data_IF_496914882383
#
_entry.id   IF_496914882383
#
_cell.length_a   1.000
_cell.length_b   1.000
_cell.length_c   1.000
_cell.angle_alpha   90.00
_cell.angle_beta   90.00
_cell.angle_gamma   90.00
#
_symmetry.space_group_name_H-M   'P 1'
#
loop_
_entity.id
_entity.type
_entity.pdbx_description
1 polymer ?
#
# COMPACT_ATOMS: atom_id res chain seq x y z
N UNK A 1 11.92 18.99 -37.59
CA UNK A 1 10.89 19.03 -36.46
C UNK A 1 10.44 17.63 -36.17
N UNK A 2 10.41 16.76 -34.95
CA UNK A 2 9.63 15.70 -35.34
C UNK A 2 8.17 15.81 -34.97
N UNK A 3 7.68 15.40 -35.69
CA UNK A 3 6.13 15.54 -35.07
C UNK A 3 6.24 13.99 -34.25
N UNK A 4 5.37 14.92 -32.89
CA UNK A 4 5.13 13.60 -31.71
C UNK A 4 3.85 13.25 -32.12
N UNK A 5 3.90 11.20 -31.69
CA UNK A 5 2.76 11.09 -32.54
C UNK A 5 1.84 11.00 -31.17
N UNK A 6 1.37 11.99 -30.41
CA UNK A 6 0.80 11.77 -29.87
C UNK A 6 -0.44 11.44 -29.93
N UNK A 7 -0.97 10.12 -29.64
CA UNK A 7 -2.29 9.46 -29.94
C UNK A 7 -3.43 10.16 -28.90
N UNK A 8 -3.38 11.17 -28.31
CA UNK A 8 -4.40 11.84 -26.98
C UNK A 8 -4.72 12.79 -27.81
N UNK A 9 -5.95 13.09 -27.84
CA UNK A 9 -6.48 14.57 -28.84
C UNK A 9 -6.56 15.89 -26.98
N UNK A 10 -6.68 15.06 -26.03
CA UNK A 10 -6.79 16.11 -25.01
C UNK A 10 -5.68 16.52 -23.70
N UNK A 11 -4.34 16.25 -24.42
CA UNK A 11 -3.27 16.55 -23.48
C UNK A 11 -3.04 17.76 -23.06
N UNK A 12 -3.77 18.64 -23.65
CA UNK A 12 -3.38 20.08 -23.90
C UNK A 12 -4.26 20.50 -22.28
N UNK A 13 -5.49 19.69 -21.96
CA UNK A 13 -6.64 19.91 -21.06
C UNK A 13 -6.03 19.22 -19.90
N UNK A 14 -5.09 18.54 -19.62
CA UNK A 14 -4.51 18.25 -18.72
C UNK A 14 -3.77 18.69 -17.64
N UNK A 15 -3.80 19.01 -15.96
CA UNK A 15 -3.72 19.72 -15.22
C UNK A 15 -1.88 19.79 -15.54
N UNK A 16 -0.92 20.75 -15.27
CA UNK A 16 0.41 20.83 -15.00
C UNK A 16 1.05 20.13 -14.55
N UNK A 17 0.51 19.24 -12.90
CA UNK A 17 1.18 18.62 -12.09
C UNK A 17 1.02 16.82 -13.29
N UNK A 18 0.18 16.48 -14.15
CA UNK A 18 0.71 15.64 -15.34
C UNK A 18 1.60 15.49 -15.93
N UNK A 19 2.29 16.43 -15.78
CA UNK A 19 3.53 16.44 -17.48
C UNK A 19 4.58 15.63 -16.14
N UNK A 20 4.46 15.22 -14.89
CA UNK A 20 5.41 14.73 -14.33
C UNK A 20 5.31 13.37 -13.91
N UNK A 21 4.25 12.91 -14.41
CA UNK A 21 4.04 11.70 -14.30
C UNK A 21 4.49 10.72 -15.14
N UNK A 22 5.51 10.06 -14.98
CA UNK A 22 5.81 8.58 -16.27
C UNK A 22 5.20 7.31 -15.74
N UNK A 23 5.66 6.32 -16.63
CA UNK A 23 4.99 4.83 -16.15
C UNK A 23 6.65 4.80 -15.79
N UNK A 24 6.05 3.53 -14.78
CA UNK A 24 7.28 2.87 -14.25
C UNK A 24 7.66 1.64 -15.07
N UNK A 25 8.95 2.37 -15.78
CA UNK A 25 9.86 1.32 -16.44
C UNK A 25 10.04 -0.37 -15.55
N UNK A 26 10.34 -0.39 -14.50
CA UNK A 26 10.26 -1.52 -13.48
C UNK A 26 9.13 -2.02 -13.49
N UNK A 27 7.62 -1.80 -13.28
CA UNK A 27 6.57 -2.53 -13.71
C UNK A 27 6.49 -2.87 -15.20
N UNK A 28 6.65 -1.93 -15.84
CA UNK A 28 7.15 -2.93 -17.12
C UNK A 28 7.69 -4.20 -17.40
N UNK A 29 9.08 -3.85 -16.99
CA UNK A 29 10.00 -5.41 -16.59
C UNK A 29 9.25 -6.47 -15.89
N UNK A 30 8.73 -6.47 -14.89
CA UNK A 30 7.85 -6.72 -14.11
C UNK A 30 6.59 -8.11 -14.61
N UNK A 31 6.08 -7.24 -15.83
CA UNK A 31 5.32 -8.00 -16.70
C UNK A 31 6.04 -8.70 -17.81
N UNK A 32 7.34 -8.97 -17.56
CA UNK A 32 8.21 -9.70 -18.22
C UNK A 32 8.41 -11.02 -17.57
N UNK A 33 9.12 -10.70 -16.86
CA UNK A 33 9.66 -11.74 -15.45
C UNK A 33 8.10 -12.84 -14.97
N UNK A 34 6.90 -12.44 -14.89
CA UNK A 34 6.08 -13.27 -14.82
C UNK A 34 6.02 -14.26 -15.36
N UNK A 35 6.55 -14.22 -16.57
CA UNK A 35 6.34 -15.51 -17.30
C UNK A 35 7.32 -16.57 -17.17
N UNK A 36 6.76 -18.19 -17.30
CA UNK A 36 6.74 -18.92 -16.43
C UNK A 36 8.50 -19.75 -16.72
N UNK A 37 8.79 -19.70 -18.09
CA UNK A 37 9.93 -19.81 -18.32
C UNK A 37 10.88 -18.75 -18.05
N UNK A 38 10.64 -17.76 -17.10
CA UNK A 38 11.95 -16.82 -16.44
C UNK A 38 11.91 -17.20 -14.92
N UNK A 39 13.45 -17.32 -14.81
CA UNK A 39 13.28 -17.27 -13.40
C UNK A 39 14.12 -15.46 -12.82
N UNK A 40 13.39 -14.91 -12.38
CA UNK A 40 13.39 -13.63 -11.84
C UNK A 40 14.60 -13.17 -10.72
N UNK A 41 15.41 -12.84 -10.31
CA UNK A 41 16.04 -12.35 -9.07
C UNK A 41 15.80 -10.66 -8.63
N UNK A 42 15.25 -10.14 -9.83
CA UNK A 42 14.93 -8.52 -9.65
C UNK A 42 13.10 -8.03 -8.81
N UNK A 43 12.29 -9.30 -8.47
CA UNK A 43 11.11 -9.07 -8.25
C UNK A 43 11.37 -8.29 -7.11
N UNK A 44 10.60 -7.67 -6.14
CA UNK A 44 10.31 -7.12 -5.22
C UNK A 44 8.85 -7.60 -4.05
N UNK A 45 8.51 -8.54 -4.75
CA UNK A 45 7.38 -9.66 -4.65
C UNK A 45 7.71 -10.38 -3.19
N UNK A 46 7.35 -10.00 -1.84
CA UNK A 46 7.07 -10.77 -0.57
C UNK A 46 6.88 -12.49 -0.83
N UNK A 47 7.64 -13.09 -0.68
CA UNK A 47 6.55 -14.25 -0.47
C UNK A 47 5.41 -14.99 0.18
N UNK A 48 4.17 -14.52 -0.52
CA UNK A 48 2.87 -15.35 -0.14
C UNK A 48 2.28 -16.21 0.28
N UNK A 49 3.39 -17.31 0.02
CA UNK A 49 3.18 -18.73 0.38
C UNK A 49 3.74 -18.98 1.72
N UNK A 50 4.14 -18.16 2.54
CA UNK A 50 5.08 -18.36 3.86
C UNK A 50 3.95 -17.14 4.75
N UNK A 51 2.76 -16.78 3.79
CA UNK A 51 1.38 -16.55 4.69
C UNK A 51 1.20 -17.47 5.35
N UNK A 52 0.41 -16.94 6.77
CA UNK A 52 -0.74 -18.22 7.65
C UNK A 52 -1.68 -17.83 6.56
N UNK A 53 -2.28 -18.23 5.61
CA UNK A 53 -3.24 -18.05 5.12
C UNK A 53 -4.31 -18.81 5.63
N UNK A 54 -4.23 -19.60 6.41
CA UNK A 54 -5.55 -20.42 7.15
C UNK A 54 -5.93 -19.23 8.31
N UNK A 55 -4.88 -18.82 9.03
CA UNK A 55 -4.93 -18.18 10.05
C UNK A 55 -6.05 -16.51 9.35
N UNK A 56 -5.47 -16.08 8.45
CA UNK A 56 -5.58 -15.21 7.77
C UNK A 56 -7.42 -15.28 7.05
N UNK A 57 -7.70 -15.85 6.94
CA UNK A 57 -9.18 -16.88 6.47
C UNK A 57 -9.70 -16.48 7.58
N UNK A 58 -9.79 -17.43 8.68
CA UNK A 58 -10.30 -17.11 9.79
C UNK A 58 -10.32 -15.82 10.68
N UNK A 59 -9.24 -15.08 10.83
CA UNK A 59 -9.53 -13.87 11.14
C UNK A 59 -10.94 -12.86 10.05
N UNK A 60 -10.69 -12.64 8.99
CA UNK A 60 -11.15 -12.24 8.18
C UNK A 60 -12.65 -12.72 8.50
N UNK A 61 -13.00 -14.17 8.58
CA UNK A 61 -14.48 -14.45 8.77
C UNK A 61 -14.91 -14.08 10.29
N UNK A 62 -14.04 -13.79 11.26
CA UNK A 62 -14.51 -13.87 12.63
C UNK A 62 -15.03 -11.90 12.85
N UNK A 63 -14.11 -11.08 11.66
CA UNK A 63 -14.10 -9.78 12.01
C UNK A 63 -15.63 -9.61 11.14
N UNK A 64 -15.73 -10.41 9.75
CA UNK A 64 -17.32 -9.83 9.74
C UNK A 64 -18.10 -10.43 10.09
N UNK A 65 -18.08 -11.46 10.82
CA UNK A 65 -19.11 -12.14 11.76
C UNK A 65 -19.92 -10.98 13.01
N UNK A 66 -18.64 -10.61 13.48
CA UNK A 66 -18.46 -10.26 14.78
C UNK A 66 -18.64 -8.20 14.78
N UNK A 67 -18.45 -7.72 13.99
CA UNK A 67 -18.26 -6.51 13.19
C UNK A 67 -18.60 -5.94 12.14
N UNK A 68 -19.09 -6.88 11.56
CA UNK A 68 -19.23 -6.76 9.44
C UNK A 68 -19.57 -5.04 9.58
N UNK A 69 -20.83 -4.94 10.11
CA UNK A 69 -21.43 -3.32 10.08
C UNK A 69 -20.44 -2.79 9.88
N UNK A 70 -19.25 -2.17 11.11
CA UNK A 70 -18.66 -1.59 10.94
C UNK A 70 -17.30 -1.58 10.41
N UNK A 71 -17.16 -2.54 9.93
CA UNK A 71 -16.13 -2.71 8.97
C UNK A 71 -16.37 -2.47 7.43
N UNK A 72 -17.80 -2.62 7.10
CA UNK A 72 -17.48 -2.93 5.55
C UNK A 72 -18.59 -0.69 5.59
N UNK A 73 -18.49 -0.01 6.67
CA UNK A 73 -19.03 1.41 6.33
C UNK A 73 -17.58 2.05 6.30
N UNK A 74 -17.94 3.55 6.07
CA UNK A 74 -16.78 4.26 5.57
C UNK A 74 -15.86 4.60 7.12
N UNK A 75 -14.47 4.48 7.05
CA UNK A 75 -13.59 4.54 8.21
C UNK A 75 -13.32 6.17 8.76
N UNK A 76 -12.60 6.58 9.44
CA UNK A 76 -12.10 7.76 9.75
C UNK A 76 -11.14 8.16 8.60
N UNK A 77 -10.96 9.27 8.11
CA UNK A 77 -9.87 9.67 7.32
C UNK A 77 -8.11 9.64 7.66
N UNK A 78 -7.88 9.56 9.08
CA UNK A 78 -7.00 9.13 9.63
C UNK A 78 -6.23 7.19 9.75
N UNK A 79 -7.65 6.73 9.28
CA UNK A 79 -7.64 5.40 10.17
C UNK A 79 -8.22 4.55 10.99
N UNK A 80 -8.31 3.23 11.26
CA UNK A 80 -9.30 2.63 12.44
C UNK A 80 -8.10 3.08 14.07
N UNK A 81 -8.49 3.64 14.97
CA UNK A 81 -7.83 4.21 16.02
C UNK A 81 -7.30 2.46 16.68
N UNK A 82 -7.96 1.37 16.31
CA UNK A 82 -6.92 0.71 17.45
C UNK A 82 -5.65 -0.12 15.99
N UNK A 83 -5.71 -0.23 15.18
CA UNK A 83 -4.69 0.22 14.09
C UNK A 83 -3.59 0.96 14.30
N UNK A 84 -3.87 2.29 14.98
CA UNK A 84 -3.08 2.69 15.17
C UNK A 84 -2.66 2.90 15.91
N UNK A 85 -3.35 2.47 16.70
CA UNK A 85 -2.40 2.07 18.65
C UNK A 85 -1.60 0.98 18.74
N UNK A 86 -2.02 -0.10 17.66
CA UNK A 86 -0.64 -1.50 17.10
C UNK A 86 0.37 -1.15 16.48
N UNK A 87 0.37 -0.32 15.80
CA UNK A 87 1.52 0.61 14.80
C UNK A 87 2.44 0.82 15.77
N UNK A 88 1.60 1.20 17.01
CA UNK A 88 3.28 2.45 17.96
C UNK A 88 3.63 1.13 18.44
N UNK A 89 2.76 0.08 18.75
CA UNK A 89 3.57 -1.03 19.34
C UNK A 89 4.43 -1.70 18.92
N UNK A 90 4.26 -2.11 17.85
CA UNK A 90 5.22 -2.58 16.20
C UNK A 90 6.58 -1.07 16.44
N UNK A 91 6.41 0.13 16.32
CA UNK A 91 7.12 0.77 16.29
C UNK A 91 8.12 0.83 17.57
N UNK A 92 7.31 0.70 18.58
CA UNK A 92 8.42 0.75 19.94
C UNK A 92 9.56 -0.44 20.16
N UNK A 93 8.92 -1.59 19.21
CA UNK A 93 10.60 -2.77 18.92
C UNK A 93 11.67 -2.54 18.45
N UNK A 94 11.15 -1.22 17.27
CA UNK A 94 12.24 -0.98 17.10
C UNK A 94 12.96 0.17 17.40
N UNK A 95 12.43 1.05 19.05
CA UNK A 95 13.41 1.35 19.92
C UNK A 95 12.34 3.43 19.43
N UNK A 96 11.66 3.35 18.30
CA UNK A 96 10.62 4.75 18.53
C UNK A 96 9.37 5.32 19.06
N UNK A 97 10.59 5.78 19.63
CA UNK A 97 9.31 6.24 21.12
C UNK A 97 10.21 6.10 22.74
N UNK A 98 11.12 5.74 22.78
CA UNK A 98 11.70 5.45 24.20
C UNK A 98 12.31 6.34 23.81
N UNK A 99 12.09 7.51 24.87
CA UNK A 99 12.79 9.05 25.47
C UNK A 99 12.36 10.03 25.26
N UNK A 100 11.41 10.33 25.88
CA UNK A 100 10.87 11.57 26.36
C UNK A 100 9.69 12.54 25.10
N UNK A 101 10.42 11.95 23.82
CA UNK A 101 10.09 13.04 22.66
C UNK A 101 8.85 12.07 22.50
N UNK A 102 7.69 12.50 22.18
CA UNK A 102 6.00 12.23 21.98
C UNK A 102 6.10 11.60 20.41
N UNK A 103 6.93 11.13 19.70
CA UNK A 103 6.87 10.98 18.24
C UNK A 103 5.82 10.02 17.28
N UNK A 104 5.66 8.67 18.58
CA UNK A 104 5.06 7.53 17.95
C UNK A 104 3.89 7.38 18.71
N UNK A 105 2.67 8.52 18.75
CA UNK A 105 1.61 8.82 19.48
C UNK A 105 0.87 8.06 18.48
N UNK A 106 -0.53 7.69 18.56
CA UNK A 106 -1.45 7.27 17.44
C UNK A 106 -1.84 8.07 16.49
N UNK A 107 -2.05 9.55 17.47
CA UNK A 107 -1.87 10.73 16.78
C UNK A 107 -1.21 11.41 15.99
N UNK A 108 -0.01 10.61 15.97
CA UNK A 108 0.43 11.25 14.69
C UNK A 108 0.87 10.38 13.55
N UNK A 109 -0.59 8.90 13.89
CA UNK A 109 -0.22 7.91 12.61
C UNK A 109 -1.32 8.15 11.86
N UNK A 110 -1.18 8.12 10.50
CA UNK A 110 -2.35 8.16 9.57
C UNK A 110 -2.00 6.82 8.77
N UNK A 111 -3.13 6.09 8.53
CA UNK A 111 -3.11 4.99 7.39
C UNK A 111 -3.10 5.37 5.82
N UNK A 112 -2.73 5.03 5.04
CA UNK A 112 -2.41 5.18 3.75
C UNK A 112 -2.75 3.46 2.84
N UNK A 113 -3.29 3.52 1.48
CA UNK A 113 -3.52 2.73 0.93
C UNK A 113 -2.29 2.91 -0.08
#
# INVERSE_FOLDING_TARGET
MVSSTRLDPYSDRYAARTHGMTASEIRALFAVVSRPEVVSLAGGMPAVTALPLDAVGSMIGDLVSDHGAATLQYGSGQGDPRLRERICDVMALEGIGVGGDADALPDNVVVTV
#
